data_IF_586079402751
#
_entry.id   IF_586079402751
#
_cell.length_a   1.000
_cell.length_b   1.000
_cell.length_c   1.000
_cell.angle_alpha   90.00
_cell.angle_beta   90.00
_cell.angle_gamma   90.00
#
_symmetry.space_group_name_H-M   'P 1'
#
loop_
_entity.id
_entity.type
_entity.pdbx_description
1 polymer ?
#
# COMPACT_ATOMS: atom_id res chain seq x y z
N UNK A 1 5.59 -3.55 -11.05
CA UNK A 1 4.48 -3.23 -10.54
C UNK A 1 3.81 -2.28 -9.67
N UNK A 2 3.89 -2.12 -8.62
CA UNK A 2 3.69 -1.34 -7.45
C UNK A 2 3.49 0.26 -8.10
N UNK A 3 4.75 0.68 -8.34
CA UNK A 3 4.78 1.89 -8.50
C UNK A 3 4.34 2.49 -10.06
N UNK A 4 4.05 1.62 -11.38
CA UNK A 4 3.66 1.83 -11.97
C UNK A 4 2.14 1.69 -11.70
N UNK A 5 1.22 0.60 -11.07
CA UNK A 5 0.21 1.13 -11.01
C UNK A 5 -0.73 2.01 -9.85
N UNK A 6 0.16 2.33 -9.40
CA UNK A 6 0.28 3.92 -8.71
C UNK A 6 0.28 4.92 -9.14
N UNK A 7 1.01 4.81 -10.55
CA UNK A 7 1.16 6.14 -11.57
C UNK A 7 -0.15 6.05 -12.42
N UNK A 8 -0.73 5.03 -12.53
CA UNK A 8 -1.37 4.56 -13.49
C UNK A 8 -3.07 5.17 -13.14
N UNK A 9 -3.12 5.03 -11.63
CA UNK A 9 -4.17 5.23 -10.64
C UNK A 9 -4.00 6.93 -10.52
N UNK A 10 -3.04 7.58 -11.05
CA UNK A 10 -3.07 9.00 -10.81
C UNK A 10 -2.22 9.71 -9.98
N UNK A 11 -1.05 8.78 -9.25
CA UNK A 11 -0.30 9.80 -8.14
C UNK A 11 1.07 9.91 -8.81
N UNK A 12 1.38 11.05 -8.62
CA UNK A 12 2.72 11.81 -9.15
C UNK A 12 3.70 11.58 -8.32
N UNK A 13 4.81 11.79 -8.73
CA UNK A 13 6.57 11.98 -7.84
C UNK A 13 6.74 10.90 -7.72
N UNK A 14 6.83 9.43 -7.54
CA UNK A 14 6.98 8.08 -6.95
C UNK A 14 8.55 7.89 -6.92
N UNK A 15 8.77 7.99 -6.32
CA UNK A 15 10.28 7.55 -5.84
C UNK A 15 10.60 6.48 -4.80
N UNK A 16 11.33 5.23 -5.04
CA UNK A 16 12.03 4.76 -4.08
C UNK A 16 12.33 5.06 -2.81
N UNK A 17 12.15 4.10 -2.04
CA UNK A 17 12.74 4.74 -0.41
C UNK A 17 14.06 4.71 -0.60
N UNK A 18 15.17 5.61 0.00
CA UNK A 18 16.71 5.47 -0.26
C UNK A 18 17.04 4.44 1.41
N UNK A 19 16.01 4.03 2.11
CA UNK A 19 16.38 3.33 3.62
C UNK A 19 15.02 2.73 3.86
N UNK A 20 15.24 1.53 2.81
CA UNK A 20 13.84 0.44 3.14
C UNK A 20 13.93 -0.28 4.49
N UNK A 21 15.28 -0.58 5.04
CA UNK A 21 15.20 -1.29 5.93
C UNK A 21 14.79 -0.63 7.41
N UNK A 22 15.06 0.43 7.29
CA UNK A 22 14.53 1.51 8.59
C UNK A 22 13.05 2.02 8.80
N UNK A 23 12.64 2.56 7.10
CA UNK A 23 10.99 3.08 7.24
C UNK A 23 9.82 1.83 6.97
N UNK A 24 10.04 0.87 6.81
CA UNK A 24 9.20 0.28 6.29
C UNK A 24 7.71 0.92 5.20
N UNK A 25 8.45 1.65 4.43
CA UNK A 25 8.53 2.18 3.50
C UNK A 25 8.89 1.64 2.36
N UNK A 26 8.33 1.43 1.00
CA UNK A 26 9.35 1.01 0.00
C UNK A 26 9.10 1.99 -1.39
N UNK A 27 8.14 3.13 -1.32
CA UNK A 27 7.76 3.80 -2.20
C UNK A 27 7.02 5.17 -1.61
N UNK A 28 7.40 6.49 -1.98
CA UNK A 28 6.73 7.77 -1.96
C UNK A 28 6.51 8.68 -3.12
N UNK A 29 5.89 9.12 -2.95
CA UNK A 29 4.79 9.71 -3.75
C UNK A 29 3.76 10.87 -3.05
N UNK A 30 3.60 11.98 -4.27
CA UNK A 30 2.37 13.54 -3.39
C UNK A 30 1.36 12.56 -3.33
N UNK A 31 1.09 12.96 -1.40
CA UNK A 31 -0.30 12.34 -1.26
C UNK A 31 0.21 11.01 -0.72
N UNK A 32 1.04 10.09 -1.06
CA UNK A 32 1.40 8.73 -0.84
C UNK A 32 2.22 8.12 -0.27
N UNK A 33 2.11 7.11 0.66
CA UNK A 33 3.47 5.60 0.97
C UNK A 33 3.17 4.65 0.83
N UNK A 34 3.99 3.94 0.01
CA UNK A 34 3.59 2.55 -0.40
C UNK A 34 4.98 1.34 0.06
N UNK A 35 4.37 -0.04 0.34
CA UNK A 35 5.02 -0.40 0.89
C UNK A 35 4.48 -2.00 0.44
N UNK A 36 5.95 -2.59 -0.39
CA UNK A 36 5.28 -3.97 -1.25
C UNK A 36 6.15 -5.22 -0.08
N UNK A 37 5.78 -5.87 0.43
CA UNK A 37 6.18 -7.63 0.93
C UNK A 37 6.36 -8.35 0.02
N UNK A 38 7.30 -8.70 -0.56
CA UNK A 38 7.71 -10.13 -1.59
C UNK A 38 7.63 -11.33 -1.25
N UNK A 39 7.38 -11.04 0.29
CA UNK A 39 7.43 -12.68 1.08
C UNK A 39 6.55 -13.44 0.60
N UNK A 40 7.06 -15.03 0.51
CA UNK A 40 5.90 -16.05 0.62
C UNK A 40 4.71 -16.24 1.82
N UNK A 41 5.08 -15.50 2.99
CA UNK A 41 4.44 -15.39 4.02
C UNK A 41 3.06 -14.53 4.32
N UNK A 42 1.68 -14.83 4.77
CA UNK A 42 0.85 -13.68 4.65
C UNK A 42 1.73 -12.46 5.56
N UNK A 43 0.93 -11.04 5.20
CA UNK A 43 1.38 -10.04 6.15
C UNK A 43 1.19 -9.36 7.15
N UNK A 44 1.27 -9.26 8.44
CA UNK A 44 1.34 -9.13 9.66
C UNK A 44 0.45 -8.01 10.34
N UNK A 45 -0.40 -8.03 11.31
CA UNK A 45 -0.44 -6.73 11.41
C UNK A 45 -0.14 -5.49 11.60
N UNK A 46 1.03 -5.94 12.26
CA UNK A 46 2.01 -4.91 12.97
C UNK A 46 2.83 -3.96 11.49
N UNK A 47 2.88 -4.75 10.28
CA UNK A 47 2.91 -4.30 9.03
C UNK A 47 2.41 -3.40 8.44
N UNK A 48 1.05 -3.54 9.06
CA UNK A 48 -0.29 -2.75 8.45
C UNK A 48 -0.03 -1.32 9.44
N UNK A 49 0.25 -1.21 10.86
CA UNK A 49 -0.42 -0.54 11.57
C UNK A 49 1.27 0.42 11.41
N UNK A 50 2.61 0.06 11.62
CA UNK A 50 3.97 0.42 10.21
C UNK A 50 3.46 1.25 9.62
N UNK A 51 2.82 1.01 8.71
CA UNK A 51 2.85 1.77 7.20
C UNK A 51 1.80 2.67 7.66
N UNK A 52 1.04 2.40 8.63
CA UNK A 52 0.06 3.49 8.81
C UNK A 52 0.67 5.01 9.65
N UNK A 53 1.32 4.64 10.03
CA UNK A 53 1.90 5.12 11.45
C UNK A 53 3.10 6.50 10.23
N UNK A 54 3.89 5.65 9.75
CA UNK A 54 4.51 6.25 8.55
C UNK A 54 3.70 7.15 7.40
N UNK A 55 2.53 6.78 7.33
CA UNK A 55 1.60 7.68 6.07
C UNK A 55 1.17 8.82 6.94
N UNK A 56 0.45 8.12 7.61
CA UNK A 56 0.11 9.39 9.15
C UNK A 56 1.04 10.92 9.32
N UNK A 57 2.20 10.31 9.50
CA UNK A 57 3.18 11.39 9.97
C UNK A 57 4.02 11.77 8.39
N UNK A 58 3.61 11.83 7.66
CA UNK A 58 3.74 12.47 5.99
C UNK A 58 2.52 12.84 5.46
N UNK A 59 1.42 12.90 6.51
CA UNK A 59 0.27 13.52 5.94
C UNK A 59 0.01 12.33 4.47
N UNK A 60 0.09 11.65 4.20
CA UNK A 60 0.10 11.06 3.13
C UNK A 60 -0.71 9.71 3.42
N UNK A 61 -1.54 9.03 2.24
CA UNK A 61 -2.33 7.71 2.38
C UNK A 61 -1.47 6.64 2.22
N UNK A 62 -1.82 5.68 2.92
CA UNK A 62 -0.98 4.48 3.07
C UNK A 62 -1.40 3.63 2.40
N UNK A 63 -0.34 2.80 1.30
CA UNK A 63 -0.87 1.62 0.48
C UNK A 63 -0.11 0.08 0.55
N UNK A 64 -0.61 -0.55 0.84
CA UNK A 64 0.19 -1.62 0.72
C UNK A 64 0.40 -2.85 -0.13
N UNK A 65 0.90 -3.72 -0.73
CA UNK A 65 1.13 -4.67 -1.73
C UNK A 65 1.97 -5.70 -0.96
N UNK A 66 1.39 -7.01 -1.16
CA UNK A 66 1.92 -8.39 -0.30
C UNK A 66 1.80 -9.12 -1.47
N UNK A 67 2.78 -10.38 -1.93
CA UNK A 67 2.85 -11.27 -2.52
C UNK A 67 2.14 -12.31 -2.22
N UNK A 68 1.98 -12.88 -0.95
CA UNK A 68 0.89 -14.00 -0.11
C UNK A 68 0.08 -13.63 0.43
N UNK A 69 -0.33 -12.30 0.23
CA UNK A 69 -1.71 -11.41 1.02
C UNK A 69 -1.39 -10.96 2.27
N UNK A 70 -2.45 -11.31 2.98
CA UNK A 70 -2.51 -10.71 4.18
C UNK A 70 -3.18 -12.02 5.41
N UNK A 71 -2.66 -11.72 6.58
CA UNK A 71 -3.42 -12.32 7.71
C UNK A 71 -4.35 -11.53 8.12
N UNK A 72 -5.76 -12.85 8.51
CA UNK A 72 -7.14 -12.02 8.52
C UNK A 72 -7.19 -10.89 9.74
N UNK A 73 -6.16 -11.22 10.50
CA UNK A 73 -6.66 -9.26 11.59
C UNK A 73 -5.75 -8.42 10.73
N UNK A 74 -4.59 -8.50 10.07
CA UNK A 74 -3.92 -7.35 9.24
C UNK A 74 -5.04 -6.65 8.23
N UNK A 75 -6.27 -7.50 7.36
CA UNK A 75 -7.22 -7.11 6.89
C UNK A 75 -8.10 -6.39 7.80
N UNK A 76 -8.49 -6.91 8.44
CA UNK A 76 -9.61 -5.91 9.36
C UNK A 76 -9.11 -4.76 9.86
N UNK A 77 -7.81 -4.87 10.54
CA UNK A 77 -7.18 -3.48 11.17
C UNK A 77 -6.95 -2.66 9.66
N UNK A 78 -6.64 -3.08 8.13
CA UNK A 78 -6.76 -1.99 7.47
C UNK A 78 -7.96 -1.32 6.88
N UNK A 79 -8.96 -2.33 6.56
CA UNK A 79 -10.59 -1.59 7.12
C UNK A 79 -10.16 -0.44 7.96
N UNK A 80 -10.61 -0.92 9.13
CA UNK A 80 -10.68 -0.01 10.03
C UNK A 80 -9.97 1.34 10.05
N UNK A 81 -8.28 1.28 9.13
CA UNK A 81 -7.50 2.72 8.83
C UNK A 81 -7.87 3.33 7.23
N UNK A 82 -8.48 2.77 6.74
CA UNK A 82 -9.24 2.80 5.66
C UNK A 82 -7.51 2.63 4.53
N UNK A 83 -6.83 1.68 4.90
CA UNK A 83 -5.69 1.83 4.10
C UNK A 83 -5.97 0.49 3.53
N UNK A 84 -5.42 1.21 1.56
CA UNK A 84 -6.14 -0.18 0.43
C UNK A 84 -5.00 -0.89 0.65
N UNK A 85 -5.61 -2.08 0.45
CA UNK A 85 -4.66 -3.62 0.42
C UNK A 85 -4.38 -3.95 -0.88
N UNK A 86 -3.37 -4.97 -1.50
CA UNK A 86 -3.40 -5.40 -2.69
C UNK A 86 -3.03 -6.48 -3.08
N UNK A 87 -3.24 -7.76 -3.66
CA UNK A 87 -2.25 -8.81 -4.04
C UNK A 87 -1.39 -8.35 -4.96
N UNK A 88 -0.03 -8.67 -5.29
CA UNK A 88 0.50 -8.69 -6.88
C UNK A 88 0.45 -10.19 -6.93
N UNK A 89 -0.45 -10.49 -8.02
CA UNK A 89 -0.06 -11.93 -9.05
C UNK A 89 1.19 -11.62 -9.94
N UNK A 90 1.75 -12.76 -10.83
CA UNK A 90 2.79 -13.04 -10.78
C UNK A 90 2.52 -12.49 -12.69
N UNK A 91 1.04 -12.03 -12.76
CA UNK A 91 1.19 -11.31 -13.96
C UNK A 91 1.34 -9.87 -14.16
N UNK A 92 1.39 -9.05 -13.19
CA UNK A 92 2.15 -7.65 -12.82
C UNK A 92 0.64 -6.86 -12.54
N UNK A 93 -0.48 -7.40 -12.55
CA UNK A 93 -1.62 -6.67 -11.77
C UNK A 93 -2.08 -6.43 -10.83
N UNK A 94 -1.66 -5.59 -9.91
CA UNK A 94 -2.36 -5.79 -8.16
C UNK A 94 -4.13 -5.85 -8.27
N UNK A 95 -4.40 -6.85 -7.54
CA UNK A 95 -5.99 -7.17 -6.87
C UNK A 95 -5.95 -6.61 -5.77
N UNK A 96 -7.26 -5.60 -6.12
CA UNK A 96 -7.88 -5.06 -4.87
C UNK A 96 -8.10 -6.29 -3.33
N UNK A 97 -8.05 -6.00 -2.41
CA UNK A 97 -8.28 -7.00 -1.66
C UNK A 97 -9.42 -6.19 -0.41
N UNK A 98 -9.19 -5.40 -0.47
CA UNK A 98 -10.43 -4.77 0.89
C UNK A 98 -11.36 -3.15 0.07
N UNK A 99 -12.35 -2.69 0.59
CA UNK A 99 -13.09 -1.94 -0.03
C UNK A 99 -12.43 -0.75 -0.25
N UNK A 100 -10.95 -0.04 0.61
CA UNK A 100 -10.14 0.89 0.63
C UNK A 100 -9.72 0.78 -0.88
N UNK A 101 -9.10 -0.32 -1.23
CA UNK A 101 -8.58 -0.79 -2.45
C UNK A 101 -9.31 -0.54 -3.63
N UNK A 102 -10.75 -0.73 -3.08
CA UNK A 102 -11.66 -0.53 -4.20
C UNK A 102 -12.18 0.71 -4.73
N UNK A 103 -12.54 1.08 -3.20
CA UNK A 103 -12.37 3.06 -3.43
C UNK A 103 -11.43 3.28 -4.36
N UNK A 104 -10.32 3.21 -4.13
CA UNK A 104 -8.99 3.89 -4.91
C UNK A 104 -8.81 3.53 -6.09
N UNK A 105 -9.19 2.11 -6.46
CA UNK A 105 -9.15 2.23 -7.88
C UNK A 105 -10.47 3.16 -8.63
N UNK A 106 -11.59 3.33 -7.87
CA UNK A 106 -12.76 3.90 -8.37
C UNK A 106 -12.48 5.20 -8.43
N UNK A 107 -12.16 6.01 -7.50
CA UNK A 107 -11.85 7.43 -7.34
C UNK A 107 -10.80 7.90 -7.57
N UNK A 108 -9.57 7.28 -7.75
CA UNK A 108 -8.12 7.47 -7.28
C UNK A 108 -7.76 8.41 -6.58
N UNK A 109 -6.40 9.05 -6.65
CA UNK A 109 -6.44 10.14 -5.24
C UNK A 109 -7.49 10.80 -4.72
N UNK A 110 -7.02 10.90 -3.05
CA UNK A 110 -8.23 11.70 -2.54
C UNK A 110 -8.13 13.76 -3.20
N UNK A 111 -6.60 13.68 -3.64
CA UNK A 111 -6.16 15.43 -3.46
C UNK A 111 -5.54 15.44 -5.48
N UNK A 112 -6.42 14.18 -6.04
CA UNK A 112 -5.88 13.75 -7.85
C UNK A 112 -5.98 14.87 -8.93
#
# INVERSE_FOLDING_TARGET
AAAQYLKWLGFRGLRPSDDRAASGVDLYGTGVVAQVDPTTRPTGLRDIECLWLNGLQKSAMSVFFSLAGYAREARARADALHLPLFIMDLTGTPQPVNDPADALIRMGPPDG
#
